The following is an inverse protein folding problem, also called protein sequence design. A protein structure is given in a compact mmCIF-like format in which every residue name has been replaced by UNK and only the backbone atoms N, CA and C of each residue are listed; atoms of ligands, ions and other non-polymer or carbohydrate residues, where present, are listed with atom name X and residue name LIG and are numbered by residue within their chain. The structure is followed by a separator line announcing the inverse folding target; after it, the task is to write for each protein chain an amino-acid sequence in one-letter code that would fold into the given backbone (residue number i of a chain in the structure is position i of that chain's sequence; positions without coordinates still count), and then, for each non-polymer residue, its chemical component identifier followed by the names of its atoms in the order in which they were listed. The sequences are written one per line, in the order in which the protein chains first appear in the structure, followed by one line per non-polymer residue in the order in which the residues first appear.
data_IF_920567791824
#
_entry.id   IF_920567791824
#
_cell.length_a   1.000
_cell.length_b   1.000
_cell.length_c   1.000
_cell.angle_alpha   90.00
_cell.angle_beta   90.00
_cell.angle_gamma   90.00
#
_symmetry.space_group_name_H-M   'P 1'
#
loop_
_entity.id
_entity.type
_entity.pdbx_description
1 polymer ?
#
# COMPACT_ATOMS: atom_id res chain seq x y z
N UNK A 1 38.51 -0.42 11.51
CA UNK A 1 37.95 0.00 13.05
C UNK A 1 36.53 0.81 12.91
N UNK A 2 37.37 2.63 12.98
CA UNK A 2 36.22 3.70 13.00
C UNK A 2 35.36 3.95 12.09
N UNK A 3 36.31 4.00 10.72
CA UNK A 3 35.29 4.19 9.68
C UNK A 3 33.96 3.39 9.11
N UNK A 4 34.08 2.15 9.90
CA UNK A 4 32.95 1.01 9.44
C UNK A 4 31.85 1.54 10.60
N UNK A 5 32.39 1.99 12.24
CA UNK A 5 31.60 2.19 12.90
C UNK A 5 30.65 3.76 12.52
N UNK A 6 31.45 4.59 11.76
CA UNK A 6 31.15 5.74 11.41
C UNK A 6 29.88 5.82 9.97
N UNK A 7 30.10 4.69 9.09
CA UNK A 7 29.13 4.27 8.38
C UNK A 7 28.39 3.91 8.77
N UNK A 8 28.08 2.55 9.69
CA UNK A 8 26.86 2.38 10.22
C UNK A 8 25.81 3.46 10.90
N UNK A 9 26.39 4.24 11.50
CA UNK A 9 26.02 5.32 12.46
C UNK A 9 25.15 6.24 11.61
N UNK A 10 25.80 6.24 10.06
CA UNK A 10 25.01 7.38 9.87
C UNK A 10 23.72 6.24 8.50
N UNK A 11 24.30 5.35 8.31
CA UNK A 11 23.09 4.35 7.82
C UNK A 11 21.99 4.70 8.68
N UNK A 12 22.20 4.43 9.76
CA UNK A 12 21.04 3.97 10.69
C UNK A 12 19.88 5.32 10.80
N UNK A 13 20.86 6.39 10.78
CA UNK A 13 20.11 7.87 10.74
C UNK A 13 19.86 7.66 9.92
N UNK A 14 19.86 7.62 8.46
CA UNK A 14 19.39 7.72 7.32
C UNK A 14 17.67 6.51 6.64
N UNK A 15 18.32 5.57 7.62
CA UNK A 15 17.17 4.77 7.96
C UNK A 15 15.98 5.53 8.70
N UNK A 16 16.16 5.96 9.73
CA UNK A 16 15.36 6.42 10.83
C UNK A 16 14.86 7.75 10.44
N UNK A 17 15.57 8.33 9.12
CA UNK A 17 14.78 9.61 8.57
C UNK A 17 13.95 9.12 7.58
N UNK A 18 14.29 8.55 6.95
CA UNK A 18 13.39 7.54 5.81
C UNK A 18 12.17 6.72 6.66
N UNK A 19 12.35 5.99 7.42
CA UNK A 19 11.04 4.99 8.32
C UNK A 19 10.45 6.42 9.13
N UNK A 20 10.70 7.48 9.08
CA UNK A 20 9.80 8.59 9.80
C UNK A 20 8.70 8.86 9.24
N UNK A 21 7.30 8.44 9.64
CA UNK A 21 6.44 8.40 9.96
C UNK A 21 5.51 9.92 10.17
N UNK A 22 4.64 10.26 9.47
CA UNK A 22 3.53 11.54 9.20
C UNK A 22 2.18 10.94 9.93
N UNK A 23 1.76 11.50 11.13
CA UNK A 23 0.44 11.34 12.02
C UNK A 23 -0.73 11.29 11.16
N UNK A 24 -1.53 10.15 11.13
CA UNK A 24 -2.90 9.98 10.29
C UNK A 24 -3.77 11.66 10.35
N UNK A 25 -5.01 11.78 9.39
CA UNK A 25 -5.81 12.41 9.73
C UNK A 25 -6.65 12.23 10.32
N UNK A 26 -6.58 12.42 11.84
CA UNK A 26 -7.75 11.43 12.57
C UNK A 26 -9.02 12.72 12.74
N UNK A 27 -9.06 13.71 11.93
CA UNK A 27 -10.32 14.54 11.54
C UNK A 27 -10.99 13.94 10.53
N UNK A 28 -10.35 12.89 9.56
CA UNK A 28 -11.13 12.56 8.79
C UNK A 28 -11.40 11.05 9.18
N UNK A 29 -12.56 10.39 8.57
CA UNK A 29 -12.83 8.97 9.06
C UNK A 29 -11.96 7.78 7.65
N UNK A 30 -11.64 6.71 7.91
CA UNK A 30 -10.73 5.85 7.72
C UNK A 30 -11.15 5.64 6.09
N UNK A 31 -10.78 4.89 5.21
CA UNK A 31 -11.03 5.14 3.87
C UNK A 31 -11.80 3.37 3.81
N UNK A 32 -10.99 2.29 4.51
CA UNK A 32 -11.10 0.97 4.59
C UNK A 32 -11.61 0.86 6.11
N UNK A 33 -12.52 -0.40 6.19
CA UNK A 33 -12.79 -1.12 7.61
C UNK A 33 -11.66 -1.98 7.55
N UNK A 34 -10.86 -1.77 8.58
CA UNK A 34 -9.99 -2.74 8.74
C UNK A 34 -10.76 -4.35 9.94
N UNK A 35 -11.89 -3.89 10.97
CA UNK A 35 -11.85 -5.08 11.12
C UNK A 35 -13.24 -5.92 9.82
N UNK A 36 -13.50 -5.52 8.82
CA UNK A 36 -14.66 -6.59 7.62
C UNK A 36 -12.99 -6.88 7.06
N UNK A 37 -12.07 -6.32 6.97
CA UNK A 37 -10.67 -6.56 5.90
C UNK A 37 -10.25 -7.87 6.48
N UNK A 38 -10.08 -8.03 8.39
CA UNK A 38 -9.83 -9.46 8.84
C UNK A 38 -10.45 -10.05 8.89
N UNK A 39 -11.81 -10.33 8.38
CA UNK A 39 -13.18 -11.14 8.25
C UNK A 39 -12.83 -11.67 7.01
N UNK A 40 -12.37 -11.00 5.72
CA UNK A 40 -12.13 -11.40 4.55
C UNK A 40 -11.32 -11.75 3.76
N UNK A 41 -10.05 -11.96 4.67
CA UNK A 41 -8.46 -11.79 4.19
C UNK A 41 -8.47 -12.94 4.31
N UNK A 42 -7.79 -13.59 3.11
CA UNK A 42 -7.22 -15.02 3.19
C UNK A 42 -6.04 -15.63 2.85
N UNK A 43 -5.59 -16.94 3.43
CA UNK A 43 -3.72 -17.16 2.93
C UNK A 43 -3.51 -17.01 2.00
N UNK A 44 -2.20 -16.37 1.41
CA UNK A 44 -1.79 -16.32 0.43
C UNK A 44 -2.62 -14.65 -0.47
N UNK A 45 -3.50 -14.47 0.78
CA UNK A 45 -3.93 -12.74 -0.26
C UNK A 45 -2.52 -12.04 0.01
N UNK A 46 -2.50 -11.08 -0.67
CA UNK A 46 -1.26 -9.78 -0.73
C UNK A 46 -1.69 -8.80 -0.20
N UNK A 47 -1.54 -7.66 0.68
CA UNK A 47 -2.05 -6.62 1.27
C UNK A 47 -1.03 -5.96 0.53
N UNK A 48 -1.95 -4.96 -0.12
CA UNK A 48 -1.04 -3.43 -0.32
C UNK A 48 -1.81 -2.17 0.96
N UNK A 49 -0.32 -1.30 1.19
CA UNK A 49 -0.39 -0.74 2.05
C UNK A 49 0.06 1.21 1.37
N UNK A 50 -0.78 1.87 1.65
CA UNK A 50 -0.44 3.27 1.70
C UNK A 50 0.38 4.01 2.59
N UNK A 51 1.41 3.73 2.84
CA UNK A 51 2.45 4.22 3.56
C UNK A 51 2.14 5.93 3.77
N UNK A 52 3.27 6.28 5.08
CA UNK A 52 2.60 7.62 5.26
C UNK A 52 4.23 7.60 5.15
N UNK A 53 5.26 7.06 5.39
CA UNK A 53 6.90 7.29 5.92
C UNK A 53 7.52 8.19 4.61
N UNK A 54 8.54 8.96 4.80
CA UNK A 54 9.44 9.91 4.02
C UNK A 54 9.59 8.70 2.96
N UNK A 55 10.50 7.69 2.77
CA UNK A 55 10.19 6.87 1.30
C UNK A 55 9.07 6.10 0.84
N UNK A 56 8.16 6.42 1.89
CA UNK A 56 6.37 6.16 0.59
C UNK A 56 6.26 6.76 -0.04
N UNK A 57 6.37 8.36 0.32
CA UNK A 57 6.36 9.78 -0.72
C UNK A 57 7.10 9.29 -2.06
N UNK A 58 8.38 8.64 -1.70
CA UNK A 58 9.28 8.54 -2.96
C UNK A 58 8.80 7.64 -3.74
N UNK A 59 8.40 6.43 -3.03
CA UNK A 59 7.73 5.32 -4.48
C UNK A 59 6.61 5.59 -4.81
N UNK A 60 5.96 6.50 -4.03
CA UNK A 60 4.25 6.75 -4.62
C UNK A 60 4.55 8.05 -6.13
N UNK A 61 5.54 8.63 -6.11
CA UNK A 61 6.28 9.45 -7.21
C UNK A 61 6.67 8.81 -8.12
N UNK A 62 7.81 7.56 -7.50
CA UNK A 62 8.51 7.08 -8.58
C UNK A 62 7.63 5.62 -9.42
N UNK A 63 6.87 4.90 -8.20
CA UNK A 63 5.58 3.96 -9.06
C UNK A 63 4.06 4.50 -9.36
N UNK A 64 3.94 5.76 -9.60
CA UNK A 64 2.80 6.74 -9.83
C UNK A 64 1.73 5.67 -9.16
N UNK A 65 1.70 5.69 -8.21
CA UNK A 65 0.76 4.79 -7.34
C UNK A 65 0.72 5.06 -5.88
N UNK A 66 -0.51 5.08 -5.39
CA UNK A 66 -0.56 5.03 -4.06
C UNK A 66 0.08 3.64 -3.08
N UNK A 67 0.33 2.76 -3.61
CA UNK A 67 0.69 2.01 -2.99
C UNK A 67 2.10 1.61 -2.69
N UNK A 68 2.57 2.07 -1.22
CA UNK A 68 4.05 2.35 -1.57
C UNK A 68 4.69 0.85 -0.53
N UNK A 69 4.04 -0.03 0.41
CA UNK A 69 3.77 -1.00 0.45
C UNK A 69 3.44 -2.37 0.05
N UNK A 70 3.81 -3.68 0.23
CA UNK A 70 3.18 -5.58 0.02
C UNK A 70 3.66 -6.02 0.60
N UNK A 71 2.89 -6.74 1.51
CA UNK A 71 2.55 -7.47 2.37
C UNK A 71 1.87 -8.81 2.22
N UNK A 72 2.49 -10.12 2.47
CA UNK A 72 1.89 -10.99 1.92
C UNK A 72 0.86 -12.24 3.52
N UNK A 73 0.07 -11.81 3.26
CA UNK A 73 -1.48 -12.67 4.27
C UNK A 73 -0.94 -14.61 4.08
N UNK A 74 -0.62 -15.06 6.01
CA UNK A 74 -0.61 -16.02 5.80
C UNK A 74 -1.05 -16.83 6.55
N UNK A 75 -1.96 -16.00 7.27
CA UNK A 75 -3.36 -17.05 8.05
C UNK A 75 -2.91 -16.21 9.14
N UNK A 76 -3.82 -17.52 10.13
CA UNK A 76 -4.02 -17.55 11.88
C UNK A 76 -2.73 -18.76 11.79
N UNK A 77 -1.32 -19.08 12.55
CA UNK A 77 -1.11 -20.13 12.43
C UNK A 77 -1.61 -21.51 12.54
N UNK A 78 -2.45 -21.65 13.57
CA UNK A 78 -3.48 -23.27 13.14
C UNK A 78 -3.99 -23.04 12.17
N UNK A 79 -3.99 -22.57 11.47
CA UNK A 79 -5.06 -22.51 9.85
C UNK A 79 -3.64 -23.30 8.94
N UNK A 80 -2.16 -23.06 9.11
CA UNK A 80 -1.43 -23.77 8.37
C UNK A 80 -1.01 -25.09 8.56
N UNK A 81 -1.29 -25.70 7.28
CA UNK A 81 -1.57 -27.46 7.96
C UNK A 81 0.11 -27.87 8.15
N UNK A 82 1.50 -27.32 7.98
CA UNK A 82 2.57 -27.59 7.99
C UNK A 82 2.96 -27.41 9.79
N UNK A 83 2.59 -28.49 10.31
CA UNK A 83 2.99 -28.42 11.89
C UNK A 83 4.27 -28.15 12.02
N UNK A 84 5.51 -28.93 11.28
CA UNK A 84 6.82 -28.46 11.95
C UNK A 84 7.00 -26.49 11.36
N UNK A 85 6.13 -26.22 10.12
CA UNK A 85 6.59 -24.58 9.71
C UNK A 85 5.71 -24.10 11.11
N UNK A 86 4.39 -24.38 11.62
CA UNK A 86 3.52 -23.85 12.77
C UNK A 86 4.53 -24.05 13.67
N UNK A 87 5.29 -25.06 14.08
CA UNK A 87 6.39 -24.89 15.25
C UNK A 87 7.30 -24.27 15.77
N UNK A 88 8.23 -24.22 14.63
CA UNK A 88 9.01 -23.26 13.91
C UNK A 88 8.97 -21.86 14.40
N UNK A 89 7.69 -20.95 14.03
CA UNK A 89 6.86 -19.75 14.12
C UNK A 89 6.65 -19.81 14.98
N UNK A 90 5.93 -20.33 16.15
CA UNK A 90 5.72 -20.50 17.44
C UNK A 90 7.09 -20.37 18.16
N UNK A 91 8.10 -21.23 18.03
CA UNK A 91 8.99 -21.50 18.62
C UNK A 91 10.58 -20.06 18.66
N UNK A 92 10.41 -20.08 17.21
CA UNK A 92 11.87 -19.17 17.36
C UNK A 92 11.47 -17.62 17.35
N UNK A 93 9.98 -17.38 16.20
CA UNK A 93 9.50 -15.92 16.55
C UNK A 93 8.50 -15.64 17.47
N UNK A 94 7.87 -16.30 18.40
CA UNK A 94 7.36 -16.34 19.65
C UNK A 94 6.14 -15.81 19.53
N UNK A 95 5.17 -16.30 18.44
CA UNK A 95 3.76 -15.72 17.54
C UNK A 95 2.72 -17.03 18.64
N UNK A 96 1.31 -15.84 18.65
CA UNK A 96 0.65 -16.79 19.20
C UNK A 96 -0.27 -17.31 17.86
N UNK A 97 -0.73 -18.77 18.22
CA UNK A 97 -1.12 -19.28 17.60
C UNK A 97 -2.31 -18.92 16.84
N UNK A 98 -3.53 -17.35 17.36
CA UNK A 98 -4.78 -17.31 17.32
C UNK A 98 -4.49 -16.17 16.56
N UNK A 99 -3.53 -15.59 16.20
CA UNK A 99 -3.21 -14.30 15.88
C UNK A 99 -3.07 -14.13 14.38
N UNK A 100 -3.76 -13.41 13.58
CA UNK A 100 -3.73 -13.09 12.19
C UNK A 100 -1.59 -12.90 11.35
N UNK A 101 -1.33 -13.05 11.24
CA UNK A 101 -0.40 -12.89 10.46
C UNK A 101 0.27 -12.31 9.14
N UNK A 102 0.97 -11.42 9.14
CA UNK A 102 1.46 -11.12 7.56
C UNK A 102 3.43 -11.20 7.48
N UNK A 103 3.42 -11.41 6.49
CA UNK A 103 5.29 -11.42 6.12
C UNK A 103 5.36 -10.25 4.94
N UNK A 104 6.54 -9.47 5.24
CA UNK A 104 7.16 -8.66 4.68
C UNK A 104 8.64 -7.94 4.98
N UNK A 105 8.94 -7.48 4.08
CA UNK A 105 10.40 -7.20 3.63
C UNK A 105 10.54 -5.65 3.91
N UNK A 106 11.43 -4.79 4.89
CA UNK A 106 11.19 -3.62 5.23
C UNK A 106 12.69 -2.96 5.86
N UNK A 107 12.91 -2.24 5.53
CA UNK A 107 13.65 -1.12 5.34
C UNK A 107 14.70 -0.80 6.67
N UNK A 108 15.91 -1.38 6.67
CA UNK A 108 16.09 -1.31 8.05
C UNK A 108 16.18 -2.81 9.19
N UNK A 109 15.17 -3.43 8.90
CA UNK A 109 14.78 -4.58 9.81
C UNK A 109 15.05 -6.04 8.83
N UNK A 110 14.95 -5.86 7.50
CA UNK A 110 14.97 -7.38 6.44
C UNK A 110 13.44 -7.71 6.42
N UNK A 111 13.44 -8.83 6.40
CA UNK A 111 11.97 -10.07 6.05
C UNK A 111 11.97 -10.29 7.18
N UNK A 112 10.60 -9.81 7.45
CA UNK A 112 10.15 -9.54 9.30
C UNK A 112 8.40 -10.25 8.75
N UNK A 113 7.98 -11.24 10.51
CA UNK A 113 6.39 -11.41 10.87
C UNK A 113 6.36 -10.62 11.73
N UNK A 114 5.08 -10.14 11.27
CA UNK A 114 4.18 -9.09 11.94
C UNK A 114 2.57 -9.48 12.13
N UNK A 115 2.02 -9.32 13.40
CA UNK A 115 0.62 -9.48 13.08
C UNK A 115 -0.18 -8.40 12.49
N UNK A 116 -1.29 -8.36 11.42
CA UNK A 116 -1.79 -7.86 11.05
C UNK A 116 -2.28 -6.67 11.51
N UNK A 117 -2.38 -6.84 12.70
CA UNK A 117 -2.52 -5.54 13.15
C UNK A 117 -2.17 -3.80 13.19
N UNK A 118 -0.58 -4.49 12.64
CA UNK A 118 0.18 -3.45 12.99
C UNK A 118 -0.18 -2.11 11.56
N UNK A 119 -0.97 -2.20 10.79
CA UNK A 119 -1.26 -2.23 9.67
C UNK A 119 -2.97 -1.67 9.85
N UNK A 120 -3.68 -1.48 11.13
CA UNK A 120 -5.01 -1.28 11.55
C UNK A 120 -5.00 0.20 11.18
N UNK A 121 -4.55 1.29 10.88
CA UNK A 121 -4.84 2.29 11.08
C UNK A 121 -4.10 2.93 9.40
N UNK A 122 -3.72 2.10 8.66
CA UNK A 122 -3.56 2.39 7.59
C UNK A 122 -4.54 2.11 6.52
N UNK A 123 -4.60 2.70 4.91
CA UNK A 123 -5.18 2.28 4.38
C UNK A 123 -4.65 0.90 3.01
N UNK A 124 -5.61 0.26 3.24
CA UNK A 124 -4.91 -1.04 2.90
C UNK A 124 -6.26 -1.61 1.67
N UNK A 125 -5.63 -2.25 0.82
CA UNK A 125 -6.04 -2.96 0.00
C UNK A 125 -5.60 -5.02 -0.61
N UNK A 126 -7.07 -5.67 -0.72
CA UNK A 126 -6.47 -6.69 -0.28
C UNK A 126 -6.05 -7.21 -2.11
N UNK A 127 -5.34 -7.32 -2.78
CA UNK A 127 -4.85 -8.25 -4.12
C UNK A 127 -5.37 -9.96 -3.73
N UNK A 128 -5.95 -10.46 -4.35
CA UNK A 128 -6.59 -12.17 -4.19
C UNK A 128 -5.92 -12.75 -5.17
N UNK A 129 -5.22 -13.63 -4.98
CA UNK A 129 -4.68 -14.26 -6.38
C UNK A 129 -5.25 -15.22 -6.86
N UNK A 130 -5.83 -15.03 -7.85
CA UNK A 130 -7.55 -15.92 -8.85
C UNK A 130 -6.87 -17.15 -9.66
N UNK A 131 -7.74 -18.06 -8.85
CA UNK A 131 -7.13 -19.42 -9.21
C UNK A 131 -6.16 -19.66 -8.72
N UNK A 132 -5.24 -19.65 -7.87
CA UNK A 132 -4.45 -20.19 -6.68
C UNK A 132 -4.58 -21.60 -6.44
N UNK A 133 -4.10 -22.64 -6.38
CA UNK A 133 -4.46 -23.58 -5.99
C UNK A 133 -4.35 -23.49 -3.99
N UNK A 134 -4.56 -24.32 -3.43
CA UNK A 134 -4.37 -24.57 -1.79
C UNK A 134 -3.27 -24.68 -1.76
N UNK A 135 -2.67 -26.05 -2.66
CA UNK A 135 -1.52 -26.33 -2.43
C UNK A 135 0.12 -25.79 -3.34
N UNK A 136 -0.47 -24.68 -3.71
CA UNK A 136 0.37 -23.70 -3.97
C UNK A 136 0.44 -22.30 -3.37
N UNK A 137 -0.81 -22.01 -2.72
CA UNK A 137 -0.58 -20.66 -1.56
C UNK A 137 0.02 -21.66 -0.42
N UNK A 138 0.17 -23.13 -0.30
CA UNK A 138 1.14 -23.43 0.75
C UNK A 138 2.45 -23.04 0.71
N UNK A 139 2.76 -23.40 -0.79
CA UNK A 139 4.40 -23.59 -1.56
C UNK A 139 4.27 -21.88 -1.16
N UNK A 140 3.55 -21.07 -1.83
CA UNK A 140 3.83 -19.53 -1.65
C UNK A 140 4.21 -18.55 -0.07
N UNK A 141 3.36 -19.28 0.66
CA UNK A 141 3.68 -19.19 2.05
C UNK A 141 5.18 -19.16 2.29
N UNK A 142 5.11 -20.96 2.22
CA UNK A 142 6.26 -21.54 2.79
C UNK A 142 7.82 -20.62 2.04
N UNK A 143 7.44 -20.06 0.97
CA UNK A 143 9.00 -19.15 0.17
C UNK A 143 8.86 -18.32 1.26
N UNK A 144 7.98 -17.36 1.19
CA UNK A 144 8.12 -16.36 2.48
C UNK A 144 8.93 -16.82 3.80
N UNK A 145 8.39 -17.73 4.43
CA UNK A 145 8.50 -18.27 5.45
C UNK A 145 10.57 -18.37 5.51
N UNK A 146 10.81 -18.82 4.57
CA UNK A 146 11.99 -19.21 4.16
C UNK A 146 12.96 -18.61 4.23
N UNK A 147 12.45 -16.78 3.56
CA UNK A 147 12.88 -15.70 3.97
C UNK A 147 12.80 -14.70 4.83
N UNK A 148 12.73 -15.24 5.86
CA UNK A 148 12.74 -14.65 7.19
C UNK A 148 14.09 -14.37 7.60
N UNK A 149 14.15 -13.06 8.02
CA UNK A 149 15.81 -12.89 8.87
C UNK A 149 16.12 -12.10 7.65
N UNK A 150 16.24 -12.46 5.82
CA UNK A 150 17.08 -11.92 4.92
C UNK A 150 17.17 -10.56 5.55
N UNK A 151 18.20 -10.09 5.07
CA UNK A 151 18.62 -8.45 4.82
C UNK A 151 17.75 -7.66 4.37
N UNK A 152 17.45 -6.93 4.28
CA UNK A 152 16.17 -5.48 3.00
C UNK A 152 17.50 -5.52 2.29
N UNK A 153 17.02 -5.22 0.66
CA UNK A 153 18.33 -4.65 -0.35
C UNK A 153 17.93 -3.17 -0.83
N UNK A 154 18.46 -2.23 0.38
CA UNK A 154 18.96 -0.81 -0.34
C UNK A 154 19.53 -0.78 -1.24
N UNK A 155 20.35 -1.54 -2.04
CA UNK A 155 20.41 -0.86 -3.56
C UNK A 155 19.72 -1.32 -4.91
N UNK A 156 18.51 -2.35 -4.11
CA UNK A 156 17.68 -2.54 -5.38
C UNK A 156 16.30 -1.69 -5.15
N UNK A 157 16.45 -0.94 -3.78
CA UNK A 157 15.25 0.48 -3.77
C UNK A 157 16.15 1.52 -4.68
N UNK A 158 17.12 1.43 -4.54
CA UNK A 158 17.82 3.07 -5.39
C UNK A 158 17.66 2.44 -6.52
N UNK A 159 18.00 1.15 -7.08
CA UNK A 159 17.92 1.01 -8.68
C UNK A 159 16.63 0.96 -9.32
N UNK A 160 15.69 0.65 -8.41
CA UNK A 160 14.40 1.04 -8.98
C UNK A 160 13.76 2.29 -9.21
N UNK A 161 14.38 3.06 -8.12
CA UNK A 161 14.44 4.45 -8.37
C UNK A 161 15.03 5.24 -9.02
N UNK A 162 16.12 4.89 -9.83
CA UNK A 162 17.02 5.04 -10.86
C UNK A 162 16.14 4.70 -11.72
N UNK A 163 15.80 3.45 -12.05
CA UNK A 163 14.41 3.06 -13.59
C UNK A 163 13.63 4.13 -13.95
N UNK A 164 12.92 4.12 -12.68
CA UNK A 164 11.68 5.47 -13.38
C UNK A 164 11.88 6.25 -12.92
N UNK A 165 12.77 7.36 -12.63
CA UNK A 165 13.15 8.74 -12.58
C UNK A 165 13.63 8.63 -14.23
N UNK A 166 13.18 10.50 -14.83
CA UNK A 166 14.15 10.85 -15.76
C UNK A 166 15.34 10.87 -15.52
N UNK A 167 16.33 10.40 -16.75
CA UNK A 167 17.32 10.29 -16.54
C UNK A 167 18.04 11.87 -16.41
N UNK A 168 17.28 12.81 -16.76
CA UNK A 168 17.70 13.98 -16.76
C UNK A 168 17.94 14.21 -14.95
N UNK A 169 17.17 14.34 -13.96
CA UNK A 169 17.60 14.34 -12.58
C UNK A 169 18.23 13.82 -12.03
N UNK A 170 19.13 12.51 -12.88
CA UNK A 170 20.18 11.22 -12.22
C UNK A 170 21.56 12.18 -12.73
N UNK A 171 22.29 12.32 -11.52
CA UNK A 171 23.87 12.25 -11.70
C UNK A 171 24.63 11.26 -12.57
N UNK A 172 25.25 11.59 -13.37
CA UNK A 172 25.93 10.88 -14.80
C UNK A 172 26.68 10.16 -13.75
N UNK A 173 27.47 9.91 -12.57
CA UNK A 173 28.15 8.99 -11.69
C UNK A 173 27.11 8.09 -10.99
N UNK A 174 25.95 8.37 -11.30
CA UNK A 174 24.81 7.74 -10.39
C UNK A 174 24.33 6.73 -11.47
N UNK A 175 25.03 6.58 -12.93
CA UNK A 175 24.12 6.03 -13.92
C UNK A 175 24.58 4.80 -14.23
N UNK A 176 25.32 4.08 -13.37
CA UNK A 176 25.89 2.63 -13.38
C UNK A 176 26.07 2.06 -11.57
N UNK A 177 25.58 0.49 -11.53
CA UNK A 177 25.52 -0.71 -12.38
C UNK A 177 24.19 -1.84 -12.13
N UNK A 178 22.79 -1.63 -12.74
CA UNK A 178 21.96 -2.87 -12.85
C UNK A 178 23.14 -4.40 -13.17
N UNK A 179 24.57 -4.01 -13.62
CA UNK A 179 25.34 -5.60 -14.39
C UNK A 179 26.69 -5.32 -13.48
N UNK A 180 26.71 -4.95 -12.05
CA UNK A 180 27.76 -5.15 -11.21
C UNK A 180 27.87 -6.70 -11.19
N UNK A 181 28.84 -7.12 -11.54
CA UNK A 181 28.81 -8.98 -11.93
C UNK A 181 29.93 -9.28 -10.91
N UNK A 182 29.32 -8.98 -9.59
CA UNK A 182 29.89 -10.18 -8.84
C UNK A 182 28.60 -10.94 -8.25
N UNK A 183 28.29 -11.95 -8.51
CA UNK A 183 27.77 -13.04 -8.26
C UNK A 183 28.68 -13.48 -6.66
N UNK A 184 28.55 -12.90 -5.55
CA UNK A 184 28.58 -13.26 -4.09
C UNK A 184 27.16 -13.30 -4.02
N UNK A 185 26.80 -14.93 -3.27
CA UNK A 185 25.71 -15.12 -2.75
C UNK A 185 25.39 -14.51 -1.61
N UNK A 186 24.35 -13.57 -1.78
CA UNK A 186 23.46 -12.45 -0.84
C UNK A 186 22.09 -12.34 -1.26
N UNK A 187 21.47 -13.25 -0.60
CA UNK A 187 19.71 -12.60 -0.68
C UNK A 187 19.57 -11.26 -0.52
N UNK A 188 19.27 -10.76 -1.20
CA UNK A 188 18.66 -9.40 -0.65
C UNK A 188 17.60 -8.93 -1.37
N UNK A 189 16.31 -9.05 -0.58
CA UNK A 189 15.10 -8.42 -1.02
C UNK A 189 14.25 -6.96 -0.28
N UNK A 190 13.44 -6.67 -1.77
CA UNK A 190 12.35 -5.39 -1.29
C UNK A 190 11.12 -6.51 -1.06
N UNK A 191 9.81 -5.67 -0.35
CA UNK A 191 8.96 -6.22 -0.03
C UNK A 191 7.96 -6.84 -1.67
N UNK A 192 8.01 -6.07 -2.48
CA UNK A 192 7.35 -6.56 -3.22
C UNK A 192 8.00 -7.97 -4.34
N UNK A 193 9.52 -7.73 -4.25
CA UNK A 193 10.20 -9.14 -5.06
C UNK A 193 9.95 -10.11 -4.06
N UNK A 194 10.27 -10.36 -2.97
CA UNK A 194 10.18 -11.45 -2.18
C UNK A 194 8.73 -11.83 -2.59
N UNK A 195 7.83 -11.21 -2.76
CA UNK A 195 6.48 -11.92 -3.04
C UNK A 195 6.02 -12.21 -4.41
N UNK A 196 6.93 -11.81 -5.09
CA UNK A 196 6.88 -11.78 -6.51
C UNK A 196 7.58 -13.06 -6.87
N UNK A 197 9.06 -13.80 -6.39
CA UNK A 197 9.67 -14.73 -6.30
C UNK A 197 8.56 -15.71 -5.80
N UNK A 198 8.36 -15.85 -4.65
CA UNK A 198 7.19 -16.60 -3.98
C UNK A 198 6.40 -16.92 -5.07
N UNK A 199 5.38 -16.30 -5.52
CA UNK A 199 4.51 -16.87 -6.52
C UNK A 199 4.64 -16.98 -8.37
N UNK A 200 6.28 -16.95 -8.39
CA UNK A 200 7.28 -17.26 -9.52
C UNK A 200 7.24 -18.63 -9.34
N UNK A 201 7.82 -18.84 -7.82
CA UNK A 201 8.15 -20.72 -7.74
C UNK A 201 6.92 -21.85 -7.88
N UNK A 202 5.47 -20.85 -8.14
CA UNK A 202 4.70 -21.92 -8.46
C UNK A 202 3.86 -21.46 -9.88
N UNK A 203 4.79 -20.64 -10.50
CA UNK A 203 4.58 -20.03 -11.91
C UNK A 203 3.25 -18.96 -12.18
N UNK A 204 2.63 -19.02 -11.04
CA UNK A 204 1.86 -18.08 -10.94
C UNK A 204 1.86 -16.30 -11.80
N UNK A 205 1.17 -16.50 -12.66
CA UNK A 205 1.52 -14.96 -13.62
C UNK A 205 0.43 -13.88 -13.05
N UNK A 206 1.98 -12.96 -12.48
CA UNK A 206 1.42 -11.73 -11.79
C UNK A 206 1.22 -11.28 -12.90
N UNK A 207 2.43 -10.45 -13.65
CA UNK A 207 1.92 -9.65 -14.62
C UNK A 207 3.19 -10.42 -16.28
N UNK A 208 2.56 -11.57 -16.20
CA UNK A 208 4.07 -11.94 -17.71
C UNK A 208 3.83 -11.47 -18.73
N UNK A 209 4.79 -11.60 -19.43
CA UNK A 209 5.14 -11.00 -20.92
C UNK A 209 4.98 -11.74 -21.60
N UNK A 210 3.98 -12.01 -22.86
CA UNK A 210 3.62 -12.75 -23.59
C UNK A 210 4.24 -12.41 -25.00
N UNK A 211 5.27 -13.46 -25.95
CA UNK A 211 5.32 -12.62 -27.19
C UNK A 211 4.95 -14.26 -28.11
N UNK A 212 4.20 -13.65 -29.33
CA UNK A 212 3.83 -14.07 -30.12
C UNK A 212 5.25 -14.54 -31.30
N UNK A 213 5.35 -16.05 -31.12
CA UNK A 213 6.17 -16.15 -32.26
C UNK A 213 5.87 -16.55 -33.78
N UNK A 214 6.76 -16.58 -34.28
CA UNK A 214 6.81 -16.91 -35.82
C UNK A 214 5.79 -17.93 -36.48
N UNK A 215 5.83 -18.73 -35.71
CA UNK A 215 4.39 -19.95 -36.04
C UNK A 215 3.24 -19.54 -35.40
N UNK A 216 3.07 -18.59 -35.05
CA UNK A 216 1.91 -17.92 -34.20
C UNK A 216 1.21 -18.51 -32.50
N UNK A 217 2.60 -19.12 -31.92
CA UNK A 217 2.32 -19.70 -30.74
C UNK A 217 2.89 -18.61 -29.69
N UNK A 218 1.82 -18.82 -28.26
CA UNK A 218 2.39 -17.69 -27.02
C UNK A 218 3.43 -18.11 -26.64
N UNK A 219 4.28 -17.53 -26.32
CA UNK A 219 4.90 -17.73 -24.98
C UNK A 219 4.89 -16.77 -24.07
N UNK A 220 4.96 -17.25 -22.99
CA UNK A 220 4.87 -16.27 -21.95
C UNK A 220 5.99 -16.19 -20.83
N UNK A 221 6.98 -15.27 -20.23
CA UNK A 221 7.91 -15.47 -19.52
C UNK A 221 7.60 -14.20 -18.29
N UNK A 222 8.35 -14.87 -17.12
CA UNK A 222 7.80 -14.24 -15.65
C UNK A 222 8.61 -13.12 -15.78
N UNK A 223 8.36 -11.91 -15.41
CA UNK A 223 9.05 -10.89 -15.24
C UNK A 223 9.86 -10.54 -13.70
N UNK A 224 11.19 -9.93 -14.32
CA UNK A 224 11.87 -9.49 -12.65
C UNK A 224 11.83 -9.42 -12.09
N UNK A 225 11.59 -10.45 -10.37
CA UNK A 225 10.69 -9.70 -9.35
C UNK A 225 11.62 -8.74 -9.18
N UNK A 226 12.68 -8.40 -9.35
CA UNK A 226 13.24 -7.44 -8.94
C UNK A 226 12.83 -5.90 -8.48
N UNK A 227 12.32 -5.66 -9.89
CA UNK A 227 11.74 -4.16 -10.47
C UNK A 227 10.52 -4.32 -10.33
N UNK A 228 9.70 -5.31 -9.46
CA UNK A 228 8.21 -5.59 -9.45
C UNK A 228 8.12 -4.80 -8.25
N UNK A 229 6.89 -4.14 -8.77
CA UNK A 229 6.43 -2.84 -7.07
C UNK A 229 5.20 -3.28 -6.91
N UNK A 230 4.58 -2.57 -5.21
CA UNK A 230 3.60 -2.96 -4.78
C UNK A 230 1.98 -2.49 -5.80
N UNK A 231 2.38 -1.05 -6.87
CA UNK A 231 1.19 -1.75 -8.17
C UNK A 231 1.09 -2.61 -9.08
N UNK A 232 2.00 -3.53 -9.04
CA UNK A 232 2.01 -4.68 -9.94
C UNK A 232 0.79 -5.58 -9.75
N UNK A 233 0.58 -6.01 -8.47
CA UNK A 233 -0.23 -6.83 -7.45
C UNK A 233 -1.85 -6.14 -7.94
N UNK A 234 -1.79 -4.91 -7.87
CA UNK A 234 -3.26 -4.11 -8.14
C UNK A 234 -3.72 -3.86 -9.52
N UNK A 235 -2.43 -3.84 -10.67
CA UNK A 235 -2.01 -3.82 -12.19
C UNK A 235 -2.89 -5.00 -12.60
N UNK A 236 -2.26 -6.42 -11.88
CA UNK A 236 -2.58 -7.54 -12.26
C UNK A 236 -4.10 -8.15 -13.06
N UNK A 237 -3.82 -8.48 -14.15
CA UNK A 237 -5.64 -8.90 -14.30
C UNK A 237 -5.26 -10.69 -13.88
N UNK A 238 -4.56 -10.84 -13.21
CA UNK A 238 -5.02 -12.51 -12.04
C UNK A 238 -5.19 -11.91 -10.89
N UNK A 239 -5.38 -10.77 -10.20
CA UNK A 239 -5.73 -10.59 -9.39
C UNK A 239 -6.86 -9.97 -9.02
N UNK A 240 -7.73 -10.39 -8.17
CA UNK A 240 -9.15 -9.60 -7.95
C UNK A 240 -8.96 -8.95 -6.42
N UNK A 241 -9.25 -7.82 -7.04
CA UNK A 241 -8.74 -6.22 -6.20
C UNK A 241 -10.45 -6.43 -5.14
N UNK A 242 -9.82 -6.37 -4.01
CA UNK A 242 -11.13 -6.60 -2.96
C UNK A 242 -10.93 -5.03 -2.07
N UNK A 243 -11.98 -4.52 -1.59
CA UNK A 243 -12.01 -3.37 -1.19
C UNK A 243 -13.01 -3.18 0.36
N UNK A 244 -12.84 -2.53 1.09
CA UNK A 244 -13.71 -2.86 2.39
C UNK A 244 -13.87 -1.47 2.55
N UNK A 245 -15.09 -0.11 2.12
CA UNK A 245 -15.34 0.60 2.29
C UNK A 245 -15.84 1.24 4.09
N UNK A 246 -14.95 2.06 4.25
CA UNK A 246 -15.83 2.56 5.71
C UNK A 246 -17.23 2.39 5.26
N UNK A 247 -17.76 2.91 4.97
CA UNK A 247 -19.34 2.38 4.67
C UNK A 247 -19.94 1.31 4.08
N UNK A 248 -20.70 0.41 4.29
CA UNK A 248 -21.33 -0.68 3.78
C UNK A 248 -22.07 -0.33 2.73
N UNK A 249 -22.10 -0.76 1.64
CA UNK A 249 -23.16 -0.35 0.71
C UNK A 249 -23.90 -1.69 0.20
N UNK A 250 -23.55 -2.79 0.29
CA UNK A 250 -24.08 -4.20 0.02
C UNK A 250 -25.41 -4.51 -0.79
N UNK A 251 -26.03 -3.63 0.31
CA UNK A 251 -27.83 -3.55 -0.15
C UNK A 251 -27.87 -2.38 -0.74
N UNK A 252 -29.29 -2.84 -2.06
CA UNK A 252 -29.51 -2.04 -2.84
C UNK A 252 -29.99 -0.73 -2.19
N UNK A 253 -29.84 0.87 -2.76
CA UNK A 253 -29.93 2.29 -2.53
C UNK A 253 -29.62 2.68 -0.99
N UNK A 254 -28.63 2.31 -0.37
CA UNK A 254 -27.88 2.59 0.82
C UNK A 254 -27.79 3.56 1.02
N UNK A 255 -26.72 3.70 -0.19
CA UNK A 255 -26.18 5.09 -0.79
C UNK A 255 -26.89 6.71 -0.39
N UNK A 256 -28.34 6.17 -0.62
CA UNK A 256 -29.20 7.35 -0.52
C UNK A 256 -29.51 7.77 0.55
N UNK A 257 -28.80 7.05 2.00
CA UNK A 257 -29.45 7.11 3.44
C UNK A 257 -28.19 7.44 4.14
N UNK A 258 -26.96 7.81 2.98
CA UNK A 258 -25.71 8.08 3.57
C UNK A 258 -25.84 9.71 4.35
N UNK A 259 -24.95 9.48 5.71
CA UNK A 259 -25.56 11.03 6.57
C UNK A 259 -24.82 12.53 5.68
N UNK A 260 -24.86 12.53 4.52
CA UNK A 260 -24.71 14.10 3.96
C UNK A 260 -24.98 15.12 4.96
N UNK A 261 -23.73 15.97 5.33
CA UNK A 261 -23.94 17.00 6.06
C UNK A 261 -24.78 18.17 5.31
N UNK A 262 -25.03 17.89 4.06
CA UNK A 262 -26.27 18.94 3.32
C UNK A 262 -25.84 18.71 2.07
N UNK A 263 -27.16 18.60 0.98
CA UNK A 263 -26.87 18.32 -0.27
C UNK A 263 -26.77 19.05 -1.15
N UNK A 264 -26.31 20.62 -0.49
CA UNK A 264 -25.85 21.65 -1.83
C UNK A 264 -24.50 21.50 -1.51
N UNK A 265 -23.36 20.96 -0.58
CA UNK A 265 -22.08 21.83 0.03
C UNK A 265 -21.67 20.45 -0.51
N UNK A 266 -20.42 21.20 -1.29
CA UNK A 266 -19.24 20.23 -1.49
C UNK A 266 -17.92 20.65 -0.73
N UNK A 267 -17.03 19.69 -0.81
CA UNK A 267 -15.67 20.16 -0.23
C UNK A 267 -14.67 18.90 -0.29
N UNK A 268 -13.48 19.33 -0.51
CA UNK A 268 -12.16 18.82 -0.78
C UNK A 268 -11.88 18.00 0.32
N UNK A 269 -11.70 18.96 1.75
CA UNK A 269 -11.66 18.87 2.77
C UNK A 269 -12.41 19.60 3.73
N UNK A 270 -12.10 19.55 5.23
CA UNK A 270 -12.84 19.81 6.06
C UNK A 270 -13.06 21.16 6.34
N UNK A 271 -11.80 21.96 5.58
CA UNK A 271 -11.26 23.56 5.57
C UNK A 271 -11.86 24.27 4.20
N UNK A 272 -12.41 22.92 3.19
CA UNK A 272 -12.17 23.70 1.81
C UNK A 272 -13.70 23.55 0.83
N UNK A 273 -14.65 23.98 1.27
CA UNK A 273 -15.92 23.52 0.74
C UNK A 273 -16.38 24.98 0.10
N UNK A 274 -17.74 24.61 -0.56
CA UNK A 274 -18.18 25.69 -0.99
C UNK A 274 -19.98 25.01 -1.26
N UNK A 275 -21.15 26.25 -1.34
CA UNK A 275 -22.18 25.90 -1.48
C UNK A 275 -22.50 26.16 -3.25
N UNK A 276 -23.63 25.45 -3.58
CA UNK A 276 -24.09 26.31 -5.07
C UNK A 276 -25.53 26.47 -4.64
N UNK A 277 -25.98 27.54 -5.36
CA UNK A 277 -27.01 28.66 -5.55
C UNK A 277 -28.10 28.21 -5.40
N UNK A 278 -28.39 26.74 -5.76
CA UNK A 278 -29.75 25.89 -6.11
C UNK A 278 -30.45 25.89 -4.92
N UNK A 279 -30.21 25.86 -3.45
CA UNK A 279 -30.64 26.65 -2.49
C UNK A 279 -31.49 27.89 -2.22
N UNK A 280 -30.99 28.59 -2.84
CA UNK A 280 -31.25 29.65 -2.45
C UNK A 280 -32.69 30.09 -3.04
N UNK A 281 -33.26 29.57 -3.46
CA UNK A 281 -34.92 30.25 -4.40
C UNK A 281 -35.91 29.56 -3.28
N UNK A 282 -36.20 29.59 -2.35
CA UNK A 282 -37.67 29.43 -1.53
C UNK A 282 -37.32 30.39 -0.07
N UNK A 283 -38.02 31.29 0.10
CA UNK A 283 -38.49 32.46 0.41
C UNK A 283 -37.91 34.12 -0.04
N UNK A 284 -38.42 34.69 -1.10
CA UNK A 284 -39.04 35.82 -1.23
C UNK A 284 -39.91 36.57 -2.29
N UNK A 285 -40.92 36.43 -2.19
CA UNK A 285 -42.14 36.86 -3.03
C UNK A 285 -42.31 38.34 -2.06
N UNK A 286 -41.31 39.40 -2.75
CA UNK A 286 -41.87 40.95 -2.38
C UNK A 286 -41.28 41.76 -3.79
N UNK A 287 -41.75 42.19 -4.28
CA UNK A 287 -41.31 42.92 -5.69
C UNK A 287 -40.33 44.24 -5.23
N UNK A 288 -39.78 44.61 -6.12
CA UNK A 288 -39.45 45.54 -7.14
C UNK A 288 -38.14 46.31 -7.52
N UNK A 289 -38.21 46.20 -9.13
CA UNK A 289 -37.35 47.06 -9.66
C UNK A 289 -36.07 47.21 -10.02
N UNK A 290 -35.35 46.52 -10.84
CA UNK A 290 -34.23 47.49 -11.65
C UNK A 290 -32.68 47.39 -11.20
N UNK A 291 -31.72 47.21 -12.76
CA UNK A 291 -30.84 46.51 -12.08
C UNK A 291 -29.27 47.79 -12.10
N UNK A 292 -28.50 47.32 -11.14
CA UNK A 292 -27.49 47.91 -11.66
C UNK A 292 -26.39 46.89 -10.85
N UNK A 293 -24.88 47.49 -12.19
CA UNK A 293 -23.85 46.34 -12.52
C UNK A 293 -23.37 46.64 -10.97
N UNK A 294 -22.07 45.74 -10.12
CA UNK A 294 -20.87 45.60 -10.22
C UNK A 294 -20.46 44.24 -9.40
N UNK A 295 -19.25 43.87 -9.32
CA UNK A 295 -18.34 42.95 -8.93
C UNK A 295 -18.55 42.22 -8.19
N UNK A 296 -18.51 40.40 -8.18
CA UNK A 296 -17.79 39.47 -7.35
C UNK A 296 -17.43 39.78 -6.15
N UNK A 297 -17.70 40.23 -4.73
CA UNK A 297 -16.86 39.38 -4.04
C UNK A 297 -16.98 38.18 -3.59
N UNK A 298 -15.84 37.13 -3.51
CA UNK A 298 -15.62 36.35 -2.92
C UNK A 298 -15.80 35.95 -0.78
N UNK A 299 -16.88 36.35 -0.19
CA UNK A 299 -16.59 36.35 0.87
C UNK A 299 -15.94 34.95 1.29
N UNK A 300 -15.18 34.52 1.98
CA UNK A 300 -14.69 33.20 2.45
C UNK A 300 -15.28 33.13 4.58
N UNK A 301 -16.14 32.47 4.84
CA UNK A 301 -17.27 32.22 5.69
C UNK A 301 -15.99 31.58 7.07
N UNK A 302 -15.38 32.17 8.18
CA UNK A 302 -14.82 31.59 8.77
C UNK A 302 -15.30 30.79 10.06
N UNK A 303 -15.73 29.92 10.21
CA UNK A 303 -16.03 28.84 11.28
C UNK A 303 -15.86 29.43 12.47
N UNK A 304 -17.32 29.52 13.39
CA UNK A 304 -17.10 29.98 14.51
C UNK A 304 -17.46 29.12 16.09
N UNK A 305 -15.98 29.12 16.39
CA UNK A 305 -15.59 28.43 17.13
C UNK A 305 -16.24 28.67 18.78
N UNK A 306 -17.13 27.54 18.89
CA UNK A 306 -18.16 27.77 20.43
C UNK A 306 -17.03 27.31 21.22
N UNK A 307 -17.38 27.95 22.43
CA UNK A 307 -16.51 27.70 23.27
C UNK A 307 -16.86 27.15 24.67
N UNK A 308 -17.46 25.65 24.86
CA UNK A 308 -17.71 25.13 25.61
C UNK A 308 -17.36 25.59 26.63
N UNK A 309 -17.71 25.90 28.03
CA UNK A 309 -17.10 26.14 29.32
C UNK A 309 -17.72 24.88 30.04
N UNK A 310 -16.62 24.68 30.57
CA UNK A 310 -16.66 23.40 31.67
C UNK A 310 -15.71 24.37 33.29
N UNK A 311 -17.06 24.01 34.59
CA UNK A 311 -16.33 24.31 35.60
C UNK A 311 -15.88 23.06 36.47
#
# INVERSE_FOLDING_TARGET
MAAISIRKRALNLITRWLNHETAPDHDLAPLTSFNRLCYEIRPGDVILVEGRTRISEVIKLITQSPWTHSALYIGRLYELEDRPLQNKLVSEYRLDMDKPYIIEALLGEGTVIYPLDKYSEEHLRICRPKGLSPEDTHKVINYAVKRLGNDYDIRQLLDLARFMLPYSFIPRRWRSSLFSHNAGIQTRTVCSSMIGEAFQAVRFPILPFAEKTQDNKIHLYQRNPRLMTPRDFDFSPYFDIVKYPFFNLDDLSLYRHLPWANSDMYCNNPNDCYITETGMVSNSDTGNSSPQSHSNKITTAKPTRSQGKAS
#
